data_IF_847751279537
#
_entry.id   IF_847751279537
#
_cell.length_a   1.000
_cell.length_b   1.000
_cell.length_c   1.000
_cell.angle_alpha   90.00
_cell.angle_beta   90.00
_cell.angle_gamma   90.00
#
_symmetry.space_group_name_H-M   'P 1'
#
loop_
_entity.id
_entity.type
_entity.pdbx_description
1 polymer ?
#
# COMPACT_ATOMS: atom_id res chain seq x y z
N UNK A 1 13.84 3.41 2.43
CA UNK A 1 13.91 1.84 2.83
C UNK A 1 12.72 1.27 2.39
N UNK A 2 12.00 1.03 1.50
CA UNK A 2 10.24 0.35 1.79
C UNK A 2 10.35 -0.64 1.62
N UNK A 3 10.97 -1.03 2.67
CA UNK A 3 11.19 -2.75 2.81
C UNK A 3 9.61 -2.90 3.19
N UNK A 4 9.19 -4.11 2.48
CA UNK A 4 7.86 -4.79 3.08
C UNK A 4 6.80 -3.78 3.92
N UNK A 5 6.21 -3.07 3.82
CA UNK A 5 4.64 -2.67 4.71
C UNK A 5 4.23 -3.99 5.81
N UNK A 6 4.59 -3.70 6.62
CA UNK A 6 3.75 -4.67 7.54
C UNK A 6 2.53 -3.85 7.67
N UNK A 7 0.84 -3.74 7.40
CA UNK A 7 0.12 -3.50 7.81
C UNK A 7 -0.27 -4.27 9.16
N UNK A 8 0.04 -3.67 10.28
CA UNK A 8 -0.30 -3.68 11.53
C UNK A 8 -2.25 -3.35 11.72
N UNK A 9 -2.44 -4.30 11.23
CA UNK A 9 -4.16 -4.05 11.21
C UNK A 9 -4.79 -4.23 12.74
N UNK A 10 -4.79 -3.57 13.79
CA UNK A 10 -5.31 -3.49 14.82
C UNK A 10 -7.05 -3.61 14.68
N UNK A 11 -7.18 -4.77 14.29
CA UNK A 11 -8.42 -5.02 14.05
C UNK A 11 -9.43 -5.57 15.05
N UNK A 12 -9.55 -3.94 15.82
CA UNK A 12 -10.41 -3.83 16.59
C UNK A 12 -12.15 -3.98 15.79
N UNK A 13 -13.08 -4.81 16.19
CA UNK A 13 -14.31 -4.79 15.29
C UNK A 13 -14.89 -3.56 15.62
N UNK A 14 -15.22 -3.19 14.98
CA UNK A 14 -15.84 -1.77 15.36
C UNK A 14 -17.70 -1.78 14.89
N UNK A 15 -17.62 -2.36 16.67
CA UNK A 15 -18.66 -2.69 16.95
C UNK A 15 -19.87 -0.97 17.38
N UNK A 16 -20.53 -0.66 16.80
CA UNK A 16 -21.29 0.61 16.52
C UNK A 16 -21.40 1.05 18.27
N UNK A 17 -21.53 0.28 19.16
CA UNK A 17 -21.44 0.83 20.81
C UNK A 17 -20.22 1.81 21.35
N UNK A 18 -19.38 2.22 20.41
CA UNK A 18 -18.08 2.92 20.90
C UNK A 18 -17.92 4.60 20.76
N UNK A 19 -19.10 4.80 20.85
CA UNK A 19 -19.07 6.43 21.40
C UNK A 19 -18.39 6.97 22.23
N UNK A 20 -16.61 6.42 21.63
CA UNK A 20 -15.92 7.20 22.45
C UNK A 20 -13.96 6.30 21.46
N UNK A 21 -14.41 5.45 20.45
CA UNK A 21 -13.42 5.01 19.80
C UNK A 21 -12.89 6.11 19.17
N UNK A 22 -11.86 6.88 19.46
CA UNK A 22 -10.97 7.95 18.56
C UNK A 22 -10.99 8.28 17.20
N UNK A 23 -11.61 8.97 16.56
CA UNK A 23 -11.09 8.97 14.82
C UNK A 23 -10.07 8.34 14.68
N UNK A 24 -9.67 7.05 13.67
CA UNK A 24 -9.07 6.64 13.30
C UNK A 24 -8.65 6.76 11.58
N UNK A 25 -7.53 7.06 10.85
CA UNK A 25 -7.40 7.35 9.60
C UNK A 25 -6.30 6.10 9.29
N UNK A 26 -6.36 4.71 8.27
CA UNK A 26 -5.18 3.95 8.13
C UNK A 26 -4.45 4.05 7.06
N UNK A 27 -3.61 4.16 6.55
CA UNK A 27 -3.11 4.28 5.44
C UNK A 27 -2.38 3.07 4.64
N UNK A 28 -2.60 2.18 3.40
CA UNK A 28 -1.98 1.09 3.31
C UNK A 28 -1.91 1.46 2.36
N UNK A 29 -0.18 1.16 1.91
CA UNK A 29 0.27 1.49 0.70
C UNK A 29 0.76 0.04 0.10
N UNK A 30 -0.05 0.17 -0.70
CA UNK A 30 0.45 -1.45 -1.95
C UNK A 30 0.83 -0.94 -2.89
N UNK A 31 1.93 -1.70 -2.89
CA UNK A 31 2.69 -1.99 -4.30
C UNK A 31 2.66 -3.20 -5.17
N UNK A 32 1.99 -4.58 -4.62
CA UNK A 32 1.98 -5.76 -5.06
C UNK A 32 3.00 -6.74 -4.67
N UNK A 33 4.20 -6.21 -3.72
CA UNK A 33 5.35 -7.04 -4.17
C UNK A 33 6.45 -6.75 -3.20
N UNK A 34 7.29 -7.76 -2.80
CA UNK A 34 8.43 -7.54 -1.73
C UNK A 34 9.14 -7.02 -2.62
N UNK A 35 9.08 -5.25 -2.57
CA UNK A 35 10.16 -4.48 -3.33
C UNK A 35 11.41 -4.26 -2.86
N UNK A 36 12.45 -4.51 -2.01
CA UNK A 36 13.58 -4.85 -1.76
C UNK A 36 13.81 -5.76 -1.88
N UNK A 37 13.33 -6.73 -2.11
CA UNK A 37 13.82 -7.85 -2.15
C UNK A 37 13.94 -8.19 -3.78
N UNK A 38 12.78 -7.83 -4.75
CA UNK A 38 12.54 -7.33 -6.18
C UNK A 38 13.83 -6.67 -6.59
N UNK A 39 14.28 -5.60 -6.11
CA UNK A 39 15.06 -4.70 -6.18
C UNK A 39 16.46 -5.82 -5.94
N UNK A 40 16.90 -6.65 -4.99
CA UNK A 40 17.73 -7.24 -5.11
C UNK A 40 18.18 -8.28 -6.40
N UNK A 41 17.01 -8.36 -6.45
CA UNK A 41 16.85 -9.77 -7.68
C UNK A 41 17.25 -9.10 -9.56
N UNK A 42 16.87 -7.93 -9.47
CA UNK A 42 17.15 -6.77 -10.79
C UNK A 42 18.37 -6.72 -10.78
N UNK A 43 18.62 -5.73 -10.00
CA UNK A 43 20.46 -6.24 -9.60
C UNK A 43 21.70 -6.51 -9.95
N UNK A 44 21.03 -8.64 -9.21
CA UNK A 44 22.25 -9.68 -9.29
C UNK A 44 22.09 -10.38 -10.37
N UNK A 45 20.48 -10.80 -10.63
CA UNK A 45 19.65 -11.76 -11.62
C UNK A 45 18.91 -10.84 -12.43
N UNK A 46 19.43 -9.62 -13.55
CA UNK A 46 18.16 -9.26 -13.79
C UNK A 46 17.08 -10.21 -14.48
N UNK A 47 15.59 -9.35 -14.62
CA UNK A 47 14.54 -10.01 -15.20
C UNK A 47 14.15 -11.56 -14.67
N UNK A 48 15.05 -12.08 -13.99
CA UNK A 48 14.71 -13.10 -13.32
C UNK A 48 13.92 -12.97 -11.87
N UNK A 49 12.63 -12.98 -11.76
CA UNK A 49 11.78 -12.47 -10.85
C UNK A 49 11.26 -14.00 -10.36
N UNK A 50 11.24 -14.50 -8.80
CA UNK A 50 10.90 -15.33 -8.19
C UNK A 50 10.67 -14.86 -6.83
N UNK A 51 9.56 -15.31 -6.69
CA UNK A 51 8.55 -15.32 -5.26
C UNK A 51 8.65 -14.05 -4.70
N UNK A 52 8.29 -13.00 -5.16
CA UNK A 52 7.98 -11.31 -4.99
C UNK A 52 7.27 -10.62 -5.36
N UNK A 53 6.23 -11.38 -5.73
CA UNK A 53 5.22 -11.05 -6.24
C UNK A 53 3.95 -11.51 -5.30
N UNK A 54 3.18 -10.72 -4.41
CA UNK A 54 2.01 -10.23 -3.68
C UNK A 54 0.99 -10.31 -4.10
N UNK A 55 -0.10 -11.48 -3.52
CA UNK A 55 -1.42 -11.36 -3.93
C UNK A 55 -2.17 -10.92 -2.91
N UNK A 56 -2.07 -9.62 -2.53
CA UNK A 56 -3.11 -8.74 -1.74
C UNK A 56 -4.20 -8.91 -2.07
N UNK A 57 -5.25 -9.13 -0.46
CA UNK A 57 -6.64 -8.84 -0.78
C UNK A 57 -6.99 -6.93 -1.39
N UNK A 58 -8.46 -6.96 -1.53
CA UNK A 58 -8.72 -5.61 -1.34
C UNK A 58 -8.72 -5.09 0.03
N UNK A 59 -8.25 -4.23 0.12
CA UNK A 59 -8.37 -3.87 1.64
C UNK A 59 -9.30 -3.04 2.18
N UNK A 60 -9.51 -2.12 0.92
CA UNK A 60 -10.63 -1.29 0.32
C UNK A 60 -11.76 -2.13 1.09
N UNK A 61 -12.35 -2.83 0.32
CA UNK A 61 -13.40 -4.30 0.65
C UNK A 61 -13.23 -4.59 2.24
N UNK A 62 -12.14 -5.35 2.26
CA UNK A 62 -12.12 -6.19 3.77
C UNK A 62 -12.31 -4.68 4.97
N UNK A 63 -12.09 -3.35 4.52
CA UNK A 63 -12.54 -2.25 5.81
C UNK A 63 -14.04 -2.30 5.60
N UNK A 64 -14.67 -2.05 4.71
CA UNK A 64 -15.85 -2.07 4.66
C UNK A 64 -16.64 -2.78 5.17
N UNK A 65 -15.94 -4.44 4.87
CA UNK A 65 -16.93 -5.39 5.93
C UNK A 65 -16.81 -5.59 7.28
N UNK A 66 -15.65 -4.94 7.80
CA UNK A 66 -15.53 -4.19 9.20
C UNK A 66 -16.30 -2.92 9.23
N UNK A 67 -17.10 -2.69 8.59
CA UNK A 67 -17.82 -1.31 8.82
C UNK A 67 -17.48 -0.11 8.92
N UNK A 68 -15.89 -0.25 8.10
CA UNK A 68 -15.41 1.21 8.01
C UNK A 68 -15.71 1.91 7.20
N UNK A 69 -15.01 3.24 6.76
CA UNK A 69 -15.13 3.88 5.41
C UNK A 69 -13.92 3.42 5.22
N UNK A 70 -13.47 3.57 3.60
CA UNK A 70 -12.49 3.00 2.77
C UNK A 70 -12.86 3.48 1.52
N UNK A 71 -11.26 4.31 0.87
CA UNK A 71 -11.63 4.67 -0.43
C UNK A 71 -9.86 3.93 -0.78
N UNK A 72 -10.05 4.04 -2.02
CA UNK A 72 -8.71 3.18 -3.23
C UNK A 72 -8.54 4.11 -3.84
N UNK A 73 -7.37 4.49 -4.16
CA UNK A 73 -6.61 5.55 -4.46
C UNK A 73 -5.40 4.98 -5.05
N UNK A 74 -5.39 5.13 -6.56
CA UNK A 74 -4.26 4.59 -7.87
C UNK A 74 -3.67 5.42 -8.24
N UNK A 75 -4.25 7.23 -8.28
CA UNK A 75 -3.31 8.32 -8.44
C UNK A 75 -3.18 9.42 -7.70
N UNK A 76 -2.12 9.79 -7.46
CA UNK A 76 -2.14 11.01 -6.66
C UNK A 76 -2.69 12.46 -6.38
N UNK A 77 -3.72 12.35 -7.73
CA UNK A 77 -4.48 13.14 -7.25
C UNK A 77 -6.30 13.18 -7.16
N UNK A 78 -6.13 11.64 -6.91
CA UNK A 78 -7.34 10.79 -5.58
C UNK A 78 -6.64 10.92 -3.96
N UNK A 79 -5.46 11.23 -3.58
CA UNK A 79 -5.42 11.37 -2.32
C UNK A 79 -6.12 12.17 -1.80
N UNK A 80 -5.49 13.67 -1.70
CA UNK A 80 -6.56 14.60 -1.64
C UNK A 80 -7.91 14.75 -1.15
N UNK A 81 -9.04 13.85 -2.09
CA UNK A 81 -10.36 13.69 -1.55
C UNK A 81 -10.58 12.81 -1.20
N UNK A 82 -9.71 11.79 -0.96
CA UNK A 82 -10.17 10.58 -0.16
C UNK A 82 -9.66 11.14 1.19
N UNK A 83 -8.29 11.67 1.25
CA UNK A 83 -7.96 11.92 2.90
C UNK A 83 -9.15 13.45 3.18
N UNK A 84 -9.18 14.18 3.05
CA UNK A 84 -10.50 15.41 3.48
C UNK A 84 -12.10 14.41 3.31
N UNK A 85 -12.46 13.06 2.82
CA UNK A 85 -13.55 12.45 3.36
C UNK A 85 -12.85 11.78 4.47
N UNK A 86 -11.85 10.87 4.77
CA UNK A 86 -11.90 10.59 6.05
C UNK A 86 -11.55 11.36 7.39
N UNK A 87 -11.59 12.79 6.90
CA UNK A 87 -11.16 13.79 7.89
C UNK A 87 -12.48 13.99 8.31
N UNK A 88 -13.21 14.46 7.57
CA UNK A 88 -14.79 14.56 7.93
C UNK A 88 -16.20 13.33 8.07
N UNK A 89 -15.15 12.37 8.42
CA UNK A 89 -16.20 10.85 8.27
C UNK A 89 -16.06 10.67 9.99
N UNK A 90 -17.15 10.13 10.48
CA UNK A 90 -18.02 10.34 11.81
C UNK A 90 -17.14 8.72 12.15
N UNK A 91 -16.47 7.63 11.26
CA UNK A 91 -16.26 6.50 11.81
C UNK A 91 -14.82 6.48 10.90
N UNK A 92 -14.11 5.54 11.96
CA UNK A 92 -13.09 4.56 11.42
C UNK A 92 -12.76 4.72 9.47
N UNK A 93 -11.72 5.12 9.17
CA UNK A 93 -11.41 5.09 7.52
C UNK A 93 -10.41 4.62 7.27
N UNK A 94 -10.30 3.80 6.38
CA UNK A 94 -8.97 3.31 5.31
C UNK A 94 -9.16 3.74 3.91
N UNK A 95 -8.00 4.39 3.75
CA UNK A 95 -6.91 4.60 2.47
C UNK A 95 -6.27 3.86 1.96
N UNK A 96 -6.79 2.82 0.73
CA UNK A 96 -5.47 2.00 0.13
C UNK A 96 -5.40 2.76 -1.25
N UNK A 97 -3.67 2.88 -1.04
CA UNK A 97 -2.72 3.60 -2.16
C UNK A 97 -2.17 2.57 -2.53
N UNK A 98 -2.67 1.89 -3.74
CA UNK A 98 -2.17 1.09 -4.92
C UNK A 98 -0.61 2.36 -5.66
N UNK A 99 0.04 1.91 -5.60
CA UNK A 99 1.60 2.12 -5.97
C UNK A 99 2.40 1.53 -7.27
N UNK A 100 2.88 2.04 -8.20
CA UNK A 100 3.48 1.74 -9.54
C UNK A 100 4.43 0.66 -8.47
N UNK A 101 4.34 -0.68 -8.74
CA UNK A 101 5.54 -1.71 -8.02
C UNK A 101 6.94 -1.50 -8.71
N UNK A 102 6.56 -0.87 -10.25
CA UNK A 102 8.68 -0.02 -10.55
C UNK A 102 9.21 0.66 -9.65
N UNK A 103 8.45 1.84 -9.26
CA UNK A 103 8.80 2.58 -8.09
C UNK A 103 9.26 2.38 -7.24
N UNK A 104 11.05 2.30 -6.43
CA UNK A 104 11.03 1.48 -5.47
C UNK A 104 11.89 2.69 -4.28
N UNK A 105 12.25 3.71 -5.01
CA UNK A 105 12.92 4.77 -4.52
C UNK A 105 12.49 6.18 -4.91
N UNK A 106 12.29 7.16 -4.54
CA UNK A 106 12.31 8.50 -4.91
C UNK A 106 13.45 8.91 -6.32
N UNK A 107 14.48 8.03 -6.39
CA UNK A 107 15.47 7.84 -7.15
C UNK A 107 16.03 7.08 -8.13
N UNK A 108 14.97 6.02 -8.11
CA UNK A 108 15.35 4.71 -8.99
C UNK A 108 14.24 3.57 -8.98
N UNK A 109 14.32 3.08 -10.22
CA UNK A 109 13.13 2.14 -10.43
C UNK A 109 13.28 0.83 -10.86
N UNK A 110 12.94 -0.25 -10.51
CA UNK A 110 13.16 -1.42 -10.86
C UNK A 110 13.98 -1.87 -12.59
N UNK A 111 12.97 -1.05 -13.24
CA UNK A 111 13.85 -0.82 -14.31
C UNK A 111 15.30 -0.39 -15.11
N UNK A 112 15.23 0.68 -14.45
CA UNK A 112 16.71 1.34 -14.22
C UNK A 112 17.26 0.25 -13.73
N UNK A 113 17.40 0.05 -12.60
CA UNK A 113 18.26 -1.28 -12.22
C UNK A 113 18.85 -2.43 -12.89
N UNK A 114 17.53 -3.13 -13.46
CA UNK A 114 17.88 -4.25 -14.43
C UNK A 114 18.44 -3.21 -15.88
N UNK A 115 18.28 -2.11 -16.36
CA UNK A 115 19.10 -2.05 -17.20
C UNK A 115 20.84 -1.35 -16.72
N UNK A 116 20.90 -1.24 -15.70
CA UNK A 116 22.21 -0.73 -15.22
C UNK A 116 22.76 -2.66 -15.19
N UNK A 117 22.27 -3.70 -14.42
CA UNK A 117 22.55 -4.61 -14.45
C UNK A 117 23.06 -5.06 -15.74
N UNK A 118 21.85 -5.16 -17.27
CA UNK A 118 22.40 -5.72 -18.31
C UNK A 118 23.43 -5.05 -19.01
N UNK A 119 24.35 -3.94 -18.46
CA UNK A 119 24.97 -3.14 -19.02
C UNK A 119 26.64 -3.73 -18.46
N UNK A 120 26.87 -4.51 -17.43
CA UNK A 120 28.08 -5.14 -16.55
C UNK A 120 28.41 -6.57 -17.19
#
# INVERSE_FOLDING_TARGET
MLSSWHLTVATAPWNGAGRGAGKLISLVVDNGSYGTIRMHQEREYPGRVSGSELFNPDFAALARADGWQAHCVDATAGFEPAFAAALAADRPTLIHLKLDPDVITSRTTLGAIRAAALRR
#
